data_IF_630649366636
#
_entry.id   IF_630649366636
#
_cell.length_a   1.000
_cell.length_b   1.000
_cell.length_c   1.000
_cell.angle_alpha   90.00
_cell.angle_beta   90.00
_cell.angle_gamma   90.00
#
_symmetry.space_group_name_H-M   'P 1'
#
loop_
_entity.id
_entity.type
_entity.pdbx_description
1 polymer ?
#
# COMPACT_ATOMS: atom_id res chain seq x y z
N UNK A 1 0.81 -35.55 -32.87
CA UNK A 1 -0.18 -34.86 -32.17
C UNK A 1 0.79 -33.91 -31.56
N UNK A 2 1.44 -33.17 -32.19
CA UNK A 2 2.32 -32.01 -31.81
C UNK A 2 1.45 -30.55 -31.69
N UNK A 3 0.48 -30.19 -32.41
CA UNK A 3 -0.25 -29.17 -32.46
C UNK A 3 -0.90 -28.63 -31.14
N UNK A 4 -1.06 -29.84 -29.96
CA UNK A 4 -1.71 -29.02 -28.71
C UNK A 4 -0.73 -28.23 -27.78
N UNK A 5 0.81 -28.58 -28.13
CA UNK A 5 1.66 -28.35 -27.21
C UNK A 5 1.69 -26.52 -27.48
N UNK A 6 1.07 -25.88 -28.34
CA UNK A 6 1.18 -24.39 -28.70
C UNK A 6 0.14 -23.55 -28.23
N UNK A 7 -0.77 -24.33 -27.56
CA UNK A 7 -1.98 -23.35 -27.07
C UNK A 7 -2.11 -23.26 -25.93
N UNK A 8 -1.06 -23.73 -24.57
CA UNK A 8 -1.04 -23.40 -23.60
C UNK A 8 0.03 -22.73 -23.33
N UNK A 9 0.86 -21.78 -24.08
CA UNK A 9 2.06 -20.93 -23.66
C UNK A 9 1.24 -19.48 -23.77
N UNK A 10 -0.17 -19.51 -24.18
CA UNK A 10 -0.77 -17.94 -24.21
C UNK A 10 -1.43 -17.25 -22.82
N UNK A 11 -1.91 -18.35 -21.96
CA UNK A 11 -2.34 -17.81 -20.69
C UNK A 11 -1.64 -17.17 -19.38
N UNK A 12 -0.20 -16.63 -19.62
CA UNK A 12 0.44 -15.89 -19.04
C UNK A 12 0.79 -14.63 -18.42
N UNK A 13 -0.24 -13.52 -19.03
CA UNK A 13 0.18 -12.40 -19.37
C UNK A 13 -1.10 -11.50 -19.02
N UNK A 14 -1.31 -11.67 -17.65
CA UNK A 14 -2.15 -10.69 -16.99
C UNK A 14 -2.05 -10.85 -15.30
N UNK A 15 -0.90 -10.54 -15.38
CA UNK A 15 -0.48 -9.97 -13.46
C UNK A 15 -1.06 -8.25 -13.95
N UNK A 16 -1.74 -7.92 -13.46
CA UNK A 16 -2.30 -6.88 -13.05
C UNK A 16 -1.87 -6.20 -12.37
N UNK A 17 -1.40 -5.02 -12.67
CA UNK A 17 0.04 -4.15 -11.96
C UNK A 17 -0.42 -3.80 -10.44
N UNK A 18 -0.97 -4.20 -9.42
CA UNK A 18 -1.11 -4.14 -8.56
C UNK A 18 -0.18 -3.25 -7.91
N UNK A 19 -0.63 -1.73 -8.15
CA UNK A 19 -0.41 -0.71 -7.30
C UNK A 19 -0.45 -0.57 -6.12
N UNK A 20 0.32 -0.39 -5.03
CA UNK A 20 0.40 -0.57 -3.73
C UNK A 20 0.64 1.09 -3.00
N UNK A 21 -0.27 1.21 -2.32
CA UNK A 21 0.00 2.69 -1.43
C UNK A 21 1.12 2.17 -1.17
N UNK A 22 2.00 3.56 -0.61
CA UNK A 22 3.44 3.49 -0.04
C UNK A 22 3.70 4.34 1.20
N UNK A 23 4.11 3.71 2.57
CA UNK A 23 4.55 4.92 3.36
C UNK A 23 5.91 5.38 3.44
N UNK A 24 6.38 6.18 3.83
CA UNK A 24 7.63 6.67 4.21
C UNK A 24 7.74 7.40 5.45
N UNK A 25 7.86 7.04 6.57
CA UNK A 25 8.39 7.75 7.99
C UNK A 25 10.02 8.53 7.66
N UNK A 26 9.53 9.78 7.47
CA UNK A 26 10.60 10.68 7.95
C UNK A 26 11.04 11.57 9.18
N UNK A 27 10.60 10.48 10.24
CA UNK A 27 10.50 11.22 11.86
C UNK A 27 11.74 9.90 12.30
N UNK A 28 12.00 10.48 13.43
CA UNK A 28 13.12 9.90 14.09
C UNK A 28 12.77 8.95 15.17
N UNK A 29 11.15 8.81 15.14
CA UNK A 29 10.16 7.97 16.00
C UNK A 29 9.72 6.97 15.01
N UNK A 30 8.90 5.94 15.65
CA UNK A 30 8.16 5.07 15.33
C UNK A 30 6.83 5.53 14.89
N UNK A 31 6.43 5.81 13.61
CA UNK A 31 4.80 6.02 13.92
C UNK A 31 3.89 4.96 13.13
N UNK A 32 2.89 5.52 13.86
CA UNK A 32 1.82 4.20 13.43
C UNK A 32 0.35 4.36 12.44
N UNK A 33 0.44 4.17 11.41
CA UNK A 33 -1.21 4.10 10.78
C UNK A 33 -2.09 3.34 11.08
N UNK A 34 -3.54 3.66 10.70
CA UNK A 34 -4.37 2.48 11.72
C UNK A 34 -5.13 2.01 9.94
N UNK A 35 -4.73 1.03 9.07
CA UNK A 35 -5.04 0.64 7.70
C UNK A 35 -6.50 -0.06 8.05
N UNK A 36 -7.30 0.41 7.29
CA UNK A 36 -8.93 -0.73 6.92
C UNK A 36 -8.53 -1.06 5.05
N UNK A 37 -8.53 -2.01 5.56
CA UNK A 37 -8.93 -3.19 4.06
C UNK A 37 -9.45 -4.24 4.09
N UNK A 38 -10.07 -4.27 3.09
CA UNK A 38 -11.51 -5.13 3.04
C UNK A 38 -12.29 -6.13 3.73
N UNK A 39 -12.98 -4.65 4.65
CA UNK A 39 -13.50 -4.54 6.35
C UNK A 39 -12.59 -5.16 7.21
N UNK A 40 -11.24 -5.29 7.14
CA UNK A 40 -10.71 -5.74 8.16
C UNK A 40 -9.67 -4.56 8.99
N UNK A 41 -9.19 -4.22 10.23
CA UNK A 41 -8.71 -2.94 10.28
C UNK A 41 -7.31 -3.62 10.95
N UNK A 42 -6.25 -2.86 10.55
CA UNK A 42 -4.41 -3.22 11.21
C UNK A 42 -3.46 -2.18 11.50
N UNK A 43 -2.85 -2.24 12.34
CA UNK A 43 -1.88 -1.43 12.84
C UNK A 43 -0.60 -1.62 12.24
N UNK A 44 -0.04 -0.34 11.31
CA UNK A 44 0.89 -0.44 10.04
C UNK A 44 1.75 0.36 11.36
N UNK A 45 3.21 0.32 11.68
CA UNK A 45 3.83 0.58 12.51
C UNK A 45 5.20 0.55 11.05
N UNK A 46 5.59 1.89 11.44
CA UNK A 46 6.75 2.37 10.77
C UNK A 46 7.86 3.06 11.35
N UNK A 47 9.00 2.05 11.74
CA UNK A 47 10.42 2.38 11.82
C UNK A 47 10.67 3.73 11.54
N UNK A 48 11.71 4.67 12.12
CA UNK A 48 12.35 5.77 11.92
C UNK A 48 13.02 5.56 10.32
N UNK A 49 12.97 6.48 9.41
CA UNK A 49 13.24 6.22 7.93
C UNK A 49 12.70 5.18 6.95
N UNK A 50 11.81 4.63 8.16
CA UNK A 50 10.99 3.12 7.01
C UNK A 50 10.35 3.62 5.54
N UNK A 51 10.51 2.84 4.89
CA UNK A 51 9.37 2.91 3.90
C UNK A 51 8.79 1.18 3.85
N UNK A 52 7.42 1.59 3.71
CA UNK A 52 6.52 0.11 3.02
C UNK A 52 5.44 0.41 2.34
N UNK A 53 5.07 -0.75 1.49
CA UNK A 53 4.19 -0.82 0.65
C UNK A 53 3.11 -1.56 1.02
N UNK A 54 1.36 -0.66 0.77
CA UNK A 54 0.56 -1.69 2.12
C UNK A 54 -0.57 -1.07 0.70
N UNK A 55 -1.80 -1.87 1.03
CA UNK A 55 -2.85 -0.99 0.38
C UNK A 55 -3.33 -1.45 -1.00
N UNK A 56 -2.66 -2.74 -1.00
CA UNK A 56 -2.62 -2.66 -2.96
C UNK A 56 -4.36 -3.47 -3.79
N UNK A 57 -5.29 -3.19 -2.77
CA UNK A 57 -6.22 -2.83 -3.54
C UNK A 57 -7.50 -1.88 -2.92
N UNK A 58 -6.15 -0.81 -2.61
CA UNK A 58 -7.35 0.85 -1.98
C UNK A 58 -7.52 0.40 -0.36
N UNK A 59 -7.52 1.48 0.69
CA UNK A 59 -7.62 1.34 2.04
C UNK A 59 -8.53 2.50 2.22
N UNK A 60 -8.50 2.59 3.64
CA UNK A 60 -9.02 4.14 4.25
C UNK A 60 -7.61 3.89 5.44
N UNK A 61 -7.19 4.79 5.61
CA UNK A 61 -6.19 5.12 6.87
C UNK A 61 -6.22 6.40 7.56
N UNK A 62 -6.35 5.85 8.89
CA UNK A 62 -6.65 6.80 9.91
C UNK A 62 -5.19 7.20 9.83
N UNK A 63 -4.68 8.65 9.71
CA UNK A 63 -3.41 9.50 9.79
C UNK A 63 -3.10 9.80 11.43
N UNK A 64 -1.37 9.61 11.50
CA UNK A 64 -1.30 10.09 13.03
C UNK A 64 -1.97 11.29 13.69
N UNK A 65 -2.38 11.92 12.90
CA UNK A 65 -3.43 13.39 13.46
C UNK A 65 -4.67 12.89 13.75
N UNK A 66 -5.15 12.12 13.12
CA UNK A 66 -6.48 11.21 13.68
C UNK A 66 -7.54 11.47 12.35
N UNK A 67 -7.09 12.07 11.26
CA UNK A 67 -7.88 12.44 9.72
C UNK A 67 -8.21 10.76 9.17
N UNK A 68 -9.08 10.53 8.71
CA UNK A 68 -9.23 9.41 8.12
C UNK A 68 -9.32 9.50 6.37
N UNK A 69 -8.36 8.91 5.58
CA UNK A 69 -8.15 9.41 4.15
C UNK A 69 -8.50 8.30 3.71
N UNK A 70 -8.82 8.22 1.91
CA UNK A 70 -9.29 7.08 0.86
C UNK A 70 -7.69 6.98 0.27
N UNK A 71 -7.01 6.05 0.11
CA UNK A 71 -6.37 5.66 -0.44
C UNK A 71 -6.71 4.62 -1.47
N UNK A 72 -6.57 4.93 -3.15
CA UNK A 72 -6.42 3.96 -4.05
C UNK A 72 -5.21 3.22 -4.66
N UNK A 73 -4.33 2.86 -3.84
CA UNK A 73 -3.49 2.06 -3.92
C UNK A 73 -2.06 3.19 -5.42
N UNK A 74 -2.19 3.92 -5.36
CA UNK A 74 -0.96 4.79 -6.56
C UNK A 74 -0.56 6.08 -5.17
N UNK A 75 -0.97 6.24 -4.22
CA UNK A 75 -0.67 7.17 -3.50
C UNK A 75 0.76 7.06 -2.57
N UNK A 76 1.69 8.28 -1.89
CA UNK A 76 2.34 8.15 -1.48
C UNK A 76 2.15 9.06 0.08
N UNK A 77 2.31 8.14 1.14
CA UNK A 77 2.04 8.69 2.15
C UNK A 77 3.25 9.33 3.26
N UNK A 78 3.53 10.25 3.19
CA UNK A 78 4.75 11.21 4.06
C UNK A 78 4.61 11.28 5.50
N UNK A 79 5.22 10.71 6.02
CA UNK A 79 5.11 11.29 7.52
C UNK A 79 6.34 11.75 8.29
N UNK A 80 5.89 13.29 8.17
CA UNK A 80 7.23 13.83 8.56
C UNK A 80 6.44 14.91 10.00
N UNK A 81 7.25 15.44 11.22
CA UNK A 81 6.80 16.06 12.16
C UNK A 81 5.72 15.64 12.81
N UNK A 82 5.34 14.37 12.87
CA UNK A 82 4.07 13.35 13.10
C UNK A 82 2.84 13.94 12.69
N UNK A 83 3.08 14.44 11.12
CA UNK A 83 1.91 14.78 10.58
C UNK A 83 2.12 13.85 9.01
N UNK A 84 1.01 13.42 8.63
CA UNK A 84 0.81 12.23 7.69
C UNK A 84 0.68 12.94 6.22
N UNK A 85 1.20 13.44 5.01
CA UNK A 85 0.90 13.88 4.18
C UNK A 85 0.72 13.22 2.61
N UNK A 86 -0.50 13.40 1.92
CA UNK A 86 -0.52 12.32 0.50
C UNK A 86 0.32 13.12 -0.13
N UNK A 87 0.70 12.54 -1.32
CA UNK A 87 1.35 12.76 -2.62
C UNK A 87 1.11 12.40 -3.81
#
# INVERSE_FOLDING_TARGET
MWKSLVAAVALAAAIGSTHAASAVNKDAETRTLIVTEGGSKSDLALAAGETVEFCPNGCFVTLPNGDLEALTGSETVEISGGVARIK
#
